data_IF_899281458317
#
_entry.id   IF_899281458317
#
_cell.length_a   1.000
_cell.length_b   1.000
_cell.length_c   1.000
_cell.angle_alpha   90.00
_cell.angle_beta   90.00
_cell.angle_gamma   90.00
#
_symmetry.space_group_name_H-M   'P 1'
#
loop_
_entity.id
_entity.type
_entity.pdbx_description
1 polymer ?
#
# COMPACT_ATOMS: atom_id res chain seq x y z
N UNK A 1 37.37 -0.39 9.08
CA UNK A 1 36.51 -2.27 9.35
C UNK A 1 35.34 -1.96 8.22
N UNK A 2 35.13 -3.02 7.10
CA UNK A 2 34.02 -2.91 6.24
C UNK A 2 33.11 -3.42 6.77
N UNK A 3 32.04 -2.28 6.86
CA UNK A 3 30.36 -2.55 7.26
C UNK A 3 30.00 -3.72 6.90
N UNK A 4 29.90 -4.76 7.56
CA UNK A 4 29.30 -5.88 6.71
C UNK A 4 27.47 -5.75 7.07
N UNK A 5 27.00 -5.66 6.12
CA UNK A 5 25.41 -5.25 6.04
C UNK A 5 24.81 -6.66 5.52
N UNK A 6 24.19 -7.21 7.03
CA UNK A 6 23.45 -8.88 7.26
C UNK A 6 22.60 -8.78 5.25
N UNK A 7 22.50 -9.79 5.00
CA UNK A 7 21.52 -9.76 3.71
C UNK A 7 19.90 -10.12 4.26
N UNK A 8 19.03 -8.94 4.05
CA UNK A 8 17.89 -8.91 4.49
C UNK A 8 16.89 -10.30 4.41
N UNK A 9 16.38 -10.65 5.20
CA UNK A 9 15.21 -11.56 5.63
C UNK A 9 14.35 -11.02 4.83
N UNK A 10 14.02 -13.00 4.19
CA UNK A 10 12.80 -13.00 3.03
C UNK A 10 11.43 -12.28 3.72
N UNK A 11 11.39 -11.83 5.34
CA UNK A 11 10.58 -11.34 5.66
C UNK A 11 10.35 -9.66 5.50
N UNK A 12 11.96 -9.27 5.65
CA UNK A 12 12.32 -7.76 5.43
C UNK A 12 11.97 -7.57 4.09
N UNK A 13 12.46 -8.24 2.61
CA UNK A 13 12.27 -8.06 1.38
C UNK A 13 10.72 -8.06 1.31
N UNK A 14 10.12 -8.67 1.66
CA UNK A 14 8.77 -8.99 1.40
C UNK A 14 7.99 -7.67 2.15
N UNK A 15 8.26 -6.86 3.06
CA UNK A 15 7.53 -5.50 3.58
C UNK A 15 8.57 -4.63 3.14
N UNK A 16 9.58 -4.34 2.43
CA UNK A 16 10.12 -3.33 1.80
C UNK A 16 9.49 -3.56 0.56
N UNK A 17 9.10 -4.23 -0.43
CA UNK A 17 8.17 -4.76 -1.61
C UNK A 17 7.39 -4.62 -1.56
N UNK A 18 6.50 -4.41 -0.50
CA UNK A 18 5.04 -4.40 0.10
C UNK A 18 5.19 -2.37 0.18
N UNK A 19 5.90 -2.22 0.86
CA UNK A 19 5.76 -0.46 1.25
C UNK A 19 6.23 0.12 0.14
N UNK A 20 7.30 -0.32 -0.80
CA UNK A 20 7.39 0.23 -2.16
C UNK A 20 6.35 0.25 -2.99
N UNK A 21 5.42 -0.64 -2.90
CA UNK A 21 4.06 -0.93 -3.65
C UNK A 21 3.25 -0.14 -3.11
N UNK A 22 2.97 -0.01 -1.80
CA UNK A 22 1.46 0.74 -1.43
C UNK A 22 2.16 2.48 -1.44
N UNK A 23 3.56 2.97 -1.41
CA UNK A 23 4.37 4.41 -1.67
C UNK A 23 3.83 4.60 -3.26
N UNK A 24 3.98 3.92 -4.24
CA UNK A 24 3.52 3.88 -5.65
C UNK A 24 2.36 3.85 -5.94
N UNK A 25 1.14 3.37 -5.21
CA UNK A 25 0.28 2.60 -5.53
C UNK A 25 -0.77 4.46 -6.47
N UNK A 26 -0.64 5.49 -4.81
CA UNK A 26 -1.41 6.57 -5.60
C UNK A 26 -0.79 7.08 -7.32
N UNK A 27 0.61 6.88 -7.38
CA UNK A 27 1.05 7.51 -8.86
C UNK A 27 0.68 6.26 -10.17
N UNK A 28 0.55 4.99 -9.46
CA UNK A 28 -0.11 4.15 -10.70
C UNK A 28 -1.38 4.71 -11.21
N UNK A 29 -2.72 4.77 -10.07
CA UNK A 29 -3.72 5.15 -10.38
C UNK A 29 -3.96 6.35 -10.90
N UNK A 30 -3.19 7.66 -10.94
CA UNK A 30 -2.88 8.54 -11.57
C UNK A 30 -3.10 8.33 -13.12
N UNK A 31 -1.99 7.34 -13.65
CA UNK A 31 -2.44 6.70 -15.23
C UNK A 31 -3.55 6.41 -15.97
N UNK A 32 -3.49 7.21 -17.11
CA UNK A 32 -4.82 7.32 -17.65
C UNK A 32 -5.01 5.41 -17.76
N UNK A 33 -6.38 4.86 -17.73
CA UNK A 33 -6.72 3.84 -18.01
C UNK A 33 -6.04 2.72 -17.14
N UNK A 34 -5.91 2.88 -16.09
CA UNK A 34 -5.17 2.14 -14.31
C UNK A 34 -6.50 1.42 -14.22
N UNK A 35 -7.69 2.03 -14.07
CA UNK A 35 -8.49 1.25 -13.46
C UNK A 35 -9.25 -0.20 -15.13
N UNK A 36 -8.98 0.32 -16.05
CA UNK A 36 -9.26 -0.86 -16.61
C UNK A 36 -8.29 -1.78 -16.59
N UNK A 37 -7.16 -1.66 -16.90
CA UNK A 37 -5.58 -2.82 -16.18
C UNK A 37 -6.50 -3.07 -15.20
N UNK A 38 -6.43 -2.91 -14.12
CA UNK A 38 -6.88 -3.67 -12.58
C UNK A 38 -7.81 -3.84 -12.93
N UNK A 39 -8.88 -3.68 -13.32
CA UNK A 39 -10.32 -4.49 -13.61
C UNK A 39 -9.88 -5.55 -14.27
N UNK A 40 -9.56 -5.64 -15.82
CA UNK A 40 -9.11 -6.89 -16.29
C UNK A 40 -7.65 -7.91 -15.86
N UNK A 41 -7.07 -7.35 -14.88
CA UNK A 41 -6.11 -7.88 -14.28
C UNK A 41 -6.85 -8.98 -13.43
N UNK A 42 -7.47 -7.96 -11.98
CA UNK A 42 -8.48 -8.88 -11.05
C UNK A 42 -9.58 -9.72 -11.98
N UNK A 43 -10.46 -9.60 -12.60
CA UNK A 43 -11.12 -10.66 -13.25
C UNK A 43 -10.43 -12.22 -14.08
N UNK A 44 -9.05 -12.10 -13.88
CA UNK A 44 -8.36 -13.05 -14.60
C UNK A 44 -8.27 -13.67 -12.68
N UNK A 45 -7.89 -13.09 -12.06
CA UNK A 45 -7.66 -14.08 -10.50
C UNK A 45 -8.26 -13.84 -9.64
N UNK A 46 -9.02 -12.74 -10.05
CA UNK A 46 -10.15 -12.84 -8.32
C UNK A 46 -11.34 -14.19 -8.28
N UNK A 47 -11.80 -14.71 -9.26
CA UNK A 47 -12.30 -15.68 -9.68
C UNK A 47 -11.47 -17.12 -9.06
N UNK A 48 -10.47 -17.25 -8.77
CA UNK A 48 -9.69 -18.46 -8.22
C UNK A 48 -9.08 -18.17 -7.04
N UNK A 49 -9.25 -16.49 -6.82
CA UNK A 49 -8.70 -16.25 -5.44
C UNK A 49 -10.23 -16.65 -4.35
N UNK A 50 -11.46 -16.10 -4.93
CA UNK A 50 -12.78 -16.38 -4.10
C UNK A 50 -12.77 -17.38 -3.64
N UNK A 51 -12.71 -18.18 -4.61
CA UNK A 51 -12.70 -20.09 -4.45
C UNK A 51 -11.30 -20.86 -3.74
N UNK A 52 -10.34 -20.06 -3.55
CA UNK A 52 -9.16 -20.75 -2.66
C UNK A 52 -9.32 -19.74 -0.74
N UNK A 53 -9.64 -18.89 -1.16
CA UNK A 53 -9.69 -17.66 0.41
C UNK A 53 -10.56 -18.18 1.18
N UNK A 54 -11.23 -19.44 1.42
CA UNK A 54 -11.86 -19.81 3.11
C UNK A 54 -10.47 -20.66 3.17
N UNK A 55 -9.84 -21.09 3.11
CA UNK A 55 -8.60 -21.91 3.68
C UNK A 55 -8.12 -20.76 4.08
N UNK A 56 -7.46 -19.84 3.78
CA UNK A 56 -6.63 -19.24 4.36
C UNK A 56 -7.29 -17.54 4.70
N UNK A 57 -8.55 -17.68 5.20
CA UNK A 57 -9.52 -17.08 5.74
C UNK A 57 -9.22 -16.86 7.23
N UNK A 58 -10.13 -17.88 7.69
CA UNK A 58 -9.38 -18.58 9.08
C UNK A 58 -8.44 -18.38 9.52
N UNK A 59 -6.80 -18.69 8.97
CA UNK A 59 -5.93 -18.49 10.01
C UNK A 59 -5.21 -16.92 10.02
N UNK A 60 -5.54 -16.29 8.84
CA UNK A 60 -5.26 -14.88 8.82
C UNK A 60 -6.42 -13.95 9.80
N UNK A 61 -7.53 -14.27 9.91
CA UNK A 61 -7.99 -13.70 11.22
C UNK A 61 -7.69 -13.60 12.68
N UNK A 62 -7.17 -14.91 12.37
CA UNK A 62 -6.70 -14.63 13.91
C UNK A 62 -4.79 -14.97 14.37
N UNK A 63 -4.46 -14.32 12.87
CA UNK A 63 -3.32 -13.21 13.01
C UNK A 63 -3.44 -11.78 12.81
N UNK A 64 -4.72 -11.97 12.29
CA UNK A 64 -5.34 -9.91 12.12
C UNK A 64 -5.19 -9.43 13.57
N UNK A 65 -6.16 -10.52 14.63
CA UNK A 65 -6.51 -10.04 15.78
C UNK A 65 -5.44 -9.91 16.79
N UNK A 66 -4.77 -10.92 16.70
CA UNK A 66 -2.85 -11.00 17.46
C UNK A 66 -2.31 -9.66 16.77
N UNK A 67 -2.15 -9.46 15.91
CA UNK A 67 -1.42 -7.77 15.34
C UNK A 67 -2.11 -6.92 15.39
N UNK A 68 -3.48 -6.71 15.39
CA UNK A 68 -4.48 -5.48 15.77
C UNK A 68 -4.25 -4.63 17.06
N UNK A 69 -3.84 -5.11 18.51
CA UNK A 69 -3.25 -4.65 19.21
C UNK A 69 -1.93 -3.54 19.29
N UNK A 70 -1.13 -4.09 17.83
CA UNK A 70 0.21 -3.57 17.80
C UNK A 70 0.08 -2.67 17.14
N UNK A 71 -0.87 -2.81 15.78
CA UNK A 71 -0.89 -1.73 15.17
C UNK A 71 -1.76 -0.51 15.98
N UNK A 72 -2.73 -1.06 16.56
CA UNK A 72 -3.50 0.04 16.99
C UNK A 72 -2.36 1.01 17.67
N UNK A 73 -1.88 0.03 18.62
CA UNK A 73 -0.69 1.17 19.53
C UNK A 73 0.45 2.30 18.49
N UNK A 74 0.65 1.37 17.38
CA UNK A 74 1.75 2.16 16.40
C UNK A 74 0.71 3.78 15.35
N UNK A 75 -0.17 2.80 15.28
CA UNK A 75 -1.21 4.26 14.51
C UNK A 75 -1.05 5.06 15.40
N UNK A 76 -1.71 4.74 16.87
CA UNK A 76 -1.78 6.30 18.06
C UNK A 76 -0.77 7.07 18.18
N UNK A 77 0.62 6.22 18.00
CA UNK A 77 1.55 6.78 18.56
C UNK A 77 2.18 7.80 16.81
N UNK A 78 1.67 7.30 15.71
CA UNK A 78 2.13 8.09 14.60
C UNK A 78 1.07 9.34 14.42
N UNK A 79 0.03 9.04 14.35
CA UNK A 79 -1.69 10.46 14.44
C UNK A 79 -0.98 11.26 15.55
N UNK A 80 -0.53 10.99 16.82
CA UNK A 80 -0.28 11.99 18.12
C UNK A 80 1.11 12.77 17.45
N UNK A 81 1.96 12.41 16.74
CA UNK A 81 3.11 12.56 15.79
C UNK A 81 3.16 13.33 14.98
N UNK A 82 2.33 13.16 14.27
CA UNK A 82 2.11 13.54 12.75
C UNK A 82 0.80 13.54 12.90
N UNK A 83 0.17 14.99 11.95
CA UNK A 83 -1.09 15.39 11.81
C UNK A 83 -1.51 14.66 10.61
N UNK A 84 -1.53 13.43 10.68
CA UNK A 84 -1.95 12.74 9.29
C UNK A 84 -3.32 13.32 8.31
N UNK A 85 -4.21 14.05 8.74
CA UNK A 85 -4.95 14.48 8.26
C UNK A 85 -4.34 15.80 7.41
N UNK A 86 -3.75 16.94 7.85
CA UNK A 86 -2.94 18.04 7.08
C UNK A 86 -1.71 17.09 6.22
N UNK A 87 -1.13 16.13 6.55
CA UNK A 87 -0.85 15.17 5.33
C UNK A 87 -0.91 14.40 3.80
N UNK A 88 -1.97 14.32 4.44
CA UNK A 88 -3.27 14.14 3.28
C UNK A 88 -3.64 15.19 2.29
N UNK A 89 -4.11 15.89 3.30
CA UNK A 89 -4.73 17.14 2.55
C UNK A 89 -3.38 17.61 1.42
N UNK A 90 -2.20 17.80 2.65
CA UNK A 90 -0.99 18.46 1.24
C UNK A 90 -0.72 17.41 0.09
N UNK A 91 -0.68 16.34 0.38
CA UNK A 91 -0.99 15.03 -1.19
C UNK A 91 -1.92 15.25 -1.57
N UNK A 92 -3.00 15.83 -1.43
CA UNK A 92 -4.06 15.76 -2.64
C UNK A 92 -3.81 17.14 -3.01
N UNK A 93 -3.49 18.11 -2.33
CA UNK A 93 -3.04 19.50 -3.10
C UNK A 93 -1.85 19.57 -4.36
N UNK A 94 -0.73 18.61 -3.69
CA UNK A 94 0.34 18.22 -4.71
C UNK A 94 -0.47 17.52 -6.06
N UNK A 95 -1.33 16.08 -5.47
CA UNK A 95 -1.96 15.36 -6.68
C UNK A 95 -1.87 16.55 -7.53
N UNK A 96 -3.63 17.33 -6.61
CA UNK A 96 -4.01 17.96 -8.17
C UNK A 96 -3.32 18.78 -9.11
N UNK A 97 -2.22 19.59 -8.22
CA UNK A 97 -1.28 20.87 -9.24
C UNK A 97 -0.59 19.79 -9.67
N UNK A 98 -0.38 18.55 -9.39
CA UNK A 98 0.23 17.57 -10.99
C UNK A 98 -0.46 17.23 -12.43
N UNK A 99 -1.64 16.80 -11.70
CA UNK A 99 -2.45 17.03 -12.83
C UNK A 99 -2.99 17.62 -13.57
N UNK A 100 -3.26 19.47 -12.80
CA UNK A 100 -3.32 20.52 -13.84
C UNK A 100 -1.75 21.08 -14.51
N UNK A 101 -0.71 20.70 -14.47
CA UNK A 101 0.08 20.96 -15.32
C UNK A 101 0.27 19.91 -15.96
N UNK A 102 -0.13 18.44 -16.04
CA UNK A 102 -0.28 17.76 -17.17
C UNK A 102 -1.21 18.12 -18.39
N UNK A 103 -2.66 18.56 -17.57
CA UNK A 103 -3.56 18.98 -19.04
C UNK A 103 -3.38 20.15 -19.28
N UNK A 104 -2.61 21.18 -19.20
CA UNK A 104 -2.08 22.34 -19.53
C UNK A 104 -0.71 22.18 -20.41
N UNK A 105 -0.70 20.67 -21.19
CA UNK A 105 0.70 20.38 -21.85
C UNK A 105 0.07 19.39 -22.79
N UNK A 106 -1.19 19.29 -22.82
CA UNK A 106 -2.40 19.09 -24.17
C UNK A 106 -2.70 19.72 -24.65
#
# INVERSE_FOLDING_TARGET
MPVRIPAARGSETAIFGMAGLASFAPFYMMLPGAEERIASQTARWAPRWERNISRVAAPAERFAQRAEPRIARTVRKIESRVPLEKMAQNVDRRIKRGIDRMSKHE
#
